data_IF_791533570067
#
_entry.id   IF_791533570067
#
_cell.length_a   1.000
_cell.length_b   1.000
_cell.length_c   1.000
_cell.angle_alpha   90.00
_cell.angle_beta   90.00
_cell.angle_gamma   90.00
#
_symmetry.space_group_name_H-M   'P 1'
#
loop_
_entity.id
_entity.type
_entity.pdbx_description
1 polymer ?
#
# COMPACT_ATOMS: atom_id res chain seq x y z
N UNK A 1 -7.07 -13.87 16.48
CA UNK A 1 -8.26 -13.14 15.95
C UNK A 1 -7.92 -11.67 15.71
N UNK A 2 -7.70 -10.91 16.76
CA UNK A 2 -7.35 -9.46 16.59
C UNK A 2 -5.86 -9.25 16.91
N UNK A 3 -4.99 -9.77 16.07
CA UNK A 3 -3.52 -9.63 16.33
C UNK A 3 -2.98 -8.34 15.68
N UNK A 4 -1.75 -8.00 15.97
CA UNK A 4 -1.15 -6.76 15.40
C UNK A 4 0.21 -7.08 14.77
N UNK A 5 0.18 -7.54 13.55
CA UNK A 5 1.43 -7.88 12.80
C UNK A 5 2.27 -6.62 12.56
N UNK A 6 1.64 -5.46 12.62
CA UNK A 6 2.33 -4.14 12.39
C UNK A 6 2.50 -3.88 10.89
N UNK A 7 2.03 -2.74 10.45
CA UNK A 7 2.12 -2.38 9.01
C UNK A 7 3.59 -2.25 8.56
N UNK A 8 4.42 -1.57 9.34
CA UNK A 8 5.87 -1.38 8.95
C UNK A 8 6.51 -2.70 8.48
N UNK A 9 6.48 -3.73 9.31
CA UNK A 9 7.05 -5.04 8.94
C UNK A 9 6.17 -5.71 7.88
N UNK A 10 4.86 -5.56 7.97
CA UNK A 10 3.95 -6.16 6.93
C UNK A 10 4.39 -5.68 5.54
N UNK A 11 4.69 -4.40 5.42
CA UNK A 11 5.15 -3.85 4.11
C UNK A 11 6.57 -4.33 3.84
N UNK A 12 7.44 -4.22 4.82
CA UNK A 12 8.85 -4.70 4.63
C UNK A 12 8.81 -6.13 4.06
N UNK A 13 7.87 -6.93 4.51
CA UNK A 13 7.73 -8.33 3.99
C UNK A 13 7.17 -8.31 2.56
N UNK A 14 5.97 -7.78 2.37
CA UNK A 14 5.37 -7.73 0.98
C UNK A 14 6.38 -7.14 -0.01
N UNK A 15 7.02 -6.06 0.36
CA UNK A 15 8.03 -5.43 -0.54
C UNK A 15 9.18 -6.41 -0.79
N UNK A 16 9.72 -6.99 0.27
CA UNK A 16 10.85 -7.97 0.11
C UNK A 16 10.39 -9.18 -0.73
N UNK A 17 9.23 -9.71 -0.44
CA UNK A 17 8.71 -10.89 -1.20
C UNK A 17 8.33 -10.48 -2.63
N UNK A 18 8.00 -9.22 -2.85
CA UNK A 18 7.62 -8.76 -4.23
C UNK A 18 6.33 -9.48 -4.67
N UNK A 19 5.26 -9.30 -3.92
CA UNK A 19 3.96 -9.97 -4.27
C UNK A 19 3.24 -9.21 -5.40
N UNK A 20 3.43 -7.91 -5.50
CA UNK A 20 2.76 -7.13 -6.59
C UNK A 20 3.82 -6.72 -7.64
N UNK A 21 3.52 -6.97 -8.90
CA UNK A 21 4.43 -6.64 -10.02
C UNK A 21 4.57 -5.12 -10.17
N UNK A 22 5.37 -4.53 -9.32
CA UNK A 22 5.57 -3.04 -9.35
C UNK A 22 5.92 -2.56 -7.94
N UNK A 23 5.29 -3.11 -6.92
CA UNK A 23 5.61 -2.70 -5.52
C UNK A 23 6.90 -3.40 -5.10
N UNK A 24 7.88 -2.65 -4.64
CA UNK A 24 9.18 -3.30 -4.25
C UNK A 24 10.19 -2.27 -3.71
N UNK A 25 11.26 -2.75 -3.13
CA UNK A 25 12.31 -1.83 -2.59
C UNK A 25 13.12 -1.24 -3.75
N UNK A 26 13.13 0.05 -3.90
CA UNK A 26 13.96 0.68 -4.97
C UNK A 26 15.39 0.72 -4.44
N UNK A 27 15.52 0.93 -3.15
CA UNK A 27 16.85 0.96 -2.48
C UNK A 27 16.66 0.32 -1.09
N UNK A 28 16.57 -0.99 -1.04
CA UNK A 28 16.34 -1.70 0.27
C UNK A 28 17.47 -1.38 1.26
N UNK A 29 18.67 -1.11 0.78
CA UNK A 29 19.79 -0.78 1.71
C UNK A 29 19.37 0.40 2.61
N UNK A 30 18.83 1.45 2.03
CA UNK A 30 18.36 2.61 2.84
C UNK A 30 16.85 2.45 3.15
N UNK A 31 16.28 1.31 2.79
CA UNK A 31 14.84 1.02 3.06
C UNK A 31 13.91 1.92 2.21
N UNK A 32 14.11 1.94 0.92
CA UNK A 32 13.22 2.75 0.02
C UNK A 32 12.30 1.81 -0.75
N UNK A 33 11.01 1.88 -0.53
CA UNK A 33 10.09 0.95 -1.25
C UNK A 33 9.08 1.74 -2.09
N UNK A 34 8.74 1.24 -3.25
CA UNK A 34 7.76 1.96 -4.12
C UNK A 34 6.58 1.05 -4.43
N UNK A 35 5.39 1.59 -4.35
CA UNK A 35 4.16 0.80 -4.68
C UNK A 35 3.52 1.46 -5.92
N UNK A 36 2.78 0.71 -6.72
CA UNK A 36 2.12 1.28 -7.92
C UNK A 36 0.78 1.97 -7.56
N UNK A 37 0.03 1.46 -6.60
CA UNK A 37 -1.26 2.12 -6.16
C UNK A 37 -2.35 1.96 -7.23
N UNK A 38 -3.53 2.48 -6.96
CA UNK A 38 -4.65 2.37 -7.96
C UNK A 38 -4.79 3.71 -8.71
N UNK A 39 -3.69 4.28 -9.16
CA UNK A 39 -3.75 5.58 -9.90
C UNK A 39 -4.86 5.52 -10.97
N UNK A 40 -5.12 4.35 -11.49
CA UNK A 40 -6.18 4.18 -12.53
C UNK A 40 -7.58 4.36 -11.91
N UNK A 41 -7.98 3.47 -11.03
CA UNK A 41 -9.33 3.59 -10.39
C UNK A 41 -9.22 4.36 -9.07
N UNK A 42 -9.60 5.61 -9.09
CA UNK A 42 -9.55 6.45 -7.86
C UNK A 42 -10.66 6.03 -6.87
N UNK A 43 -11.55 5.14 -7.26
CA UNK A 43 -12.64 4.69 -6.35
C UNK A 43 -12.68 3.16 -6.26
N UNK A 44 -13.27 2.48 -7.23
CA UNK A 44 -13.33 0.98 -7.17
C UNK A 44 -13.68 0.37 -8.55
N UNK A 45 -12.72 0.34 -9.44
CA UNK A 45 -12.93 -0.28 -10.80
C UNK A 45 -11.58 -0.85 -11.28
N UNK A 46 -10.80 -0.05 -11.97
CA UNK A 46 -9.44 -0.49 -12.43
C UNK A 46 -8.50 -0.43 -11.20
N UNK A 47 -8.89 -1.07 -10.12
CA UNK A 47 -8.09 -1.04 -8.85
C UNK A 47 -7.67 -2.46 -8.43
N UNK A 48 -7.31 -3.28 -9.38
CA UNK A 48 -6.89 -4.68 -9.05
C UNK A 48 -5.36 -4.77 -8.88
N UNK A 49 -4.64 -3.76 -9.32
CA UNK A 49 -3.14 -3.77 -9.19
C UNK A 49 -2.73 -3.92 -7.72
N UNK A 50 -3.29 -3.12 -6.86
CA UNK A 50 -2.93 -3.20 -5.41
C UNK A 50 -4.13 -3.66 -4.56
N UNK A 51 -5.19 -4.12 -5.20
CA UNK A 51 -6.39 -4.60 -4.46
C UNK A 51 -6.06 -5.77 -3.51
N UNK A 52 -5.13 -6.65 -3.86
CA UNK A 52 -4.76 -7.77 -2.96
C UNK A 52 -4.19 -7.21 -1.66
N UNK A 53 -3.50 -6.10 -1.75
CA UNK A 53 -2.97 -5.44 -0.52
C UNK A 53 -4.12 -4.65 0.08
N UNK A 54 -4.51 -3.64 -0.64
CA UNK A 54 -5.63 -2.75 -0.27
C UNK A 54 -6.76 -3.55 0.40
N UNK A 55 -7.15 -4.67 -0.18
CA UNK A 55 -8.25 -5.51 0.40
C UNK A 55 -7.76 -6.15 1.71
N UNK A 56 -6.56 -6.67 1.72
CA UNK A 56 -5.99 -7.31 2.96
C UNK A 56 -6.01 -6.29 4.12
N UNK A 57 -5.91 -5.00 3.82
CA UNK A 57 -5.94 -3.93 4.89
C UNK A 57 -7.04 -4.23 5.92
N UNK A 58 -8.23 -4.51 5.44
CA UNK A 58 -9.39 -4.78 6.34
C UNK A 58 -9.06 -5.92 7.32
N UNK A 59 -8.43 -6.97 6.85
CA UNK A 59 -8.09 -8.12 7.74
C UNK A 59 -6.74 -7.88 8.43
N UNK A 60 -5.76 -7.39 7.69
CA UNK A 60 -4.41 -7.14 8.29
C UNK A 60 -4.49 -6.01 9.33
N UNK A 61 -5.18 -4.93 9.03
CA UNK A 61 -5.26 -3.81 10.01
C UNK A 61 -6.42 -4.05 11.01
N UNK A 62 -6.98 -5.24 11.03
CA UNK A 62 -8.10 -5.57 11.98
C UNK A 62 -9.23 -4.55 11.88
N UNK A 63 -9.86 -4.46 10.73
CA UNK A 63 -10.98 -3.48 10.56
C UNK A 63 -12.26 -4.18 10.08
N UNK A 64 -12.15 -5.14 9.19
CA UNK A 64 -13.37 -5.85 8.69
C UNK A 64 -13.21 -7.37 8.89
N UNK A 65 -14.30 -8.04 9.16
CA UNK A 65 -14.25 -9.52 9.36
C UNK A 65 -15.20 -10.21 8.36
N UNK A 66 -14.68 -11.20 7.66
CA UNK A 66 -15.46 -11.96 6.66
C UNK A 66 -16.43 -12.93 7.36
N UNK A 67 -17.71 -12.63 7.28
CA UNK A 67 -18.74 -13.50 7.95
C UNK A 67 -19.44 -12.73 9.07
N UNK A 68 -18.90 -11.60 9.47
CA UNK A 68 -19.53 -10.80 10.57
C UNK A 68 -19.89 -9.39 10.08
N UNK A 69 -18.97 -8.70 9.45
CA UNK A 69 -19.28 -7.32 8.97
C UNK A 69 -19.29 -7.26 7.43
N UNK A 70 -19.52 -6.09 6.89
CA UNK A 70 -19.57 -5.92 5.40
C UNK A 70 -18.17 -5.62 4.85
N UNK A 71 -17.79 -6.34 3.82
CA UNK A 71 -16.48 -6.17 3.16
C UNK A 71 -16.52 -4.94 2.22
N UNK A 72 -16.52 -3.75 2.79
CA UNK A 72 -16.56 -2.51 1.96
C UNK A 72 -15.14 -2.09 1.54
N UNK A 73 -14.84 -2.25 0.27
CA UNK A 73 -13.51 -1.89 -0.28
C UNK A 73 -13.39 -0.37 -0.43
N UNK A 74 -14.50 0.33 -0.55
CA UNK A 74 -14.45 1.83 -0.68
C UNK A 74 -13.64 2.42 0.48
N UNK A 75 -13.99 2.06 1.69
CA UNK A 75 -13.25 2.58 2.88
C UNK A 75 -11.83 1.99 2.91
N UNK A 76 -11.68 0.74 2.49
CA UNK A 76 -10.32 0.11 2.46
C UNK A 76 -9.39 0.99 1.63
N UNK A 77 -9.89 1.57 0.56
CA UNK A 77 -9.05 2.47 -0.28
C UNK A 77 -8.50 3.61 0.59
N UNK A 78 -9.36 4.26 1.35
CA UNK A 78 -8.91 5.36 2.25
C UNK A 78 -7.95 4.79 3.31
N UNK A 79 -8.26 3.63 3.85
CA UNK A 79 -7.38 3.00 4.88
C UNK A 79 -5.92 2.96 4.36
N UNK A 80 -5.74 2.63 3.10
CA UNK A 80 -4.36 2.58 2.51
C UNK A 80 -3.70 3.96 2.62
N UNK A 81 -4.42 5.00 2.27
CA UNK A 81 -3.85 6.38 2.33
C UNK A 81 -3.50 6.78 3.77
N UNK A 82 -4.29 6.38 4.75
CA UNK A 82 -3.98 6.74 6.17
C UNK A 82 -2.59 6.22 6.54
N UNK A 83 -2.27 5.02 6.11
CA UNK A 83 -0.93 4.43 6.41
C UNK A 83 0.16 5.36 5.86
N UNK A 84 -0.05 5.93 4.69
CA UNK A 84 0.97 6.85 4.09
C UNK A 84 1.12 8.10 4.97
N UNK A 85 0.05 8.53 5.60
CA UNK A 85 0.13 9.71 6.50
C UNK A 85 0.58 9.24 7.91
N UNK A 86 1.00 7.99 8.03
CA UNK A 86 1.44 7.46 9.36
C UNK A 86 2.94 7.12 9.31
N UNK A 87 3.39 6.25 10.20
CA UNK A 87 4.85 5.87 10.27
C UNK A 87 5.75 7.07 9.91
N UNK A 88 6.18 7.81 10.92
CA UNK A 88 7.04 9.01 10.72
C UNK A 88 8.43 8.63 10.18
N UNK A 89 8.47 7.76 9.21
CA UNK A 89 9.74 7.34 8.57
C UNK A 89 9.47 7.01 7.08
N UNK A 90 8.31 7.38 6.56
CA UNK A 90 7.99 7.09 5.13
C UNK A 90 8.00 8.41 4.33
N UNK A 91 8.60 8.40 3.16
CA UNK A 91 8.63 9.63 2.31
C UNK A 91 7.98 9.30 0.96
N UNK A 92 6.78 9.78 0.73
CA UNK A 92 6.07 9.46 -0.55
C UNK A 92 6.49 10.40 -1.69
N UNK A 93 6.77 9.83 -2.84
CA UNK A 93 7.19 10.65 -4.02
C UNK A 93 6.52 10.10 -5.29
N UNK A 94 5.50 10.78 -5.78
CA UNK A 94 4.79 10.33 -7.01
C UNK A 94 5.12 11.26 -8.21
N UNK A 95 6.16 12.06 -8.08
CA UNK A 95 6.57 13.00 -9.19
C UNK A 95 5.53 14.13 -9.35
N UNK A 96 5.82 15.09 -10.21
CA UNK A 96 4.87 16.23 -10.45
C UNK A 96 4.80 16.54 -11.96
N UNK A 97 5.93 16.75 -12.60
CA UNK A 97 5.92 17.08 -14.07
C UNK A 97 7.11 16.43 -14.79
N UNK A 98 7.53 15.28 -14.38
CA UNK A 98 8.69 14.62 -15.06
C UNK A 98 8.36 13.15 -15.36
N UNK A 99 8.42 12.29 -14.36
CA UNK A 99 8.10 10.84 -14.56
C UNK A 99 6.58 10.66 -14.65
N UNK A 100 6.00 11.14 -15.72
CA UNK A 100 4.51 11.04 -15.89
C UNK A 100 4.19 10.54 -17.31
N UNK A 101 4.73 9.40 -17.68
CA UNK A 101 4.47 8.84 -19.05
C UNK A 101 4.86 7.36 -19.09
N UNK A 102 4.36 6.58 -18.16
CA UNK A 102 4.68 5.12 -18.12
C UNK A 102 3.84 4.43 -17.04
N UNK A 103 3.97 4.88 -15.81
CA UNK A 103 3.19 4.27 -14.69
C UNK A 103 2.82 5.36 -13.67
N UNK A 104 3.79 6.12 -13.21
CA UNK A 104 3.54 7.21 -12.21
C UNK A 104 3.02 6.58 -10.90
N UNK A 105 3.85 5.79 -10.27
CA UNK A 105 3.44 5.14 -8.98
C UNK A 105 3.84 6.02 -7.79
N UNK A 106 3.85 5.47 -6.59
CA UNK A 106 4.24 6.27 -5.40
C UNK A 106 5.47 5.64 -4.75
N UNK A 107 6.61 6.29 -4.89
CA UNK A 107 7.87 5.78 -4.29
C UNK A 107 7.91 6.23 -2.83
N UNK A 108 7.98 5.30 -1.91
CA UNK A 108 7.99 5.66 -0.46
C UNK A 108 9.34 5.31 0.17
N UNK A 109 10.02 6.28 0.72
CA UNK A 109 11.32 5.99 1.39
C UNK A 109 11.03 5.69 2.86
N UNK A 110 11.32 4.50 3.30
CA UNK A 110 11.03 4.12 4.71
C UNK A 110 12.33 4.09 5.53
N UNK A 111 12.34 4.73 6.66
CA UNK A 111 13.57 4.72 7.52
C UNK A 111 13.54 3.44 8.39
N UNK A 112 14.51 3.27 9.27
CA UNK A 112 14.59 2.06 10.12
C UNK A 112 13.49 2.07 11.21
#
# INVERSE_FOLDING_TARGET
PVERMRMRPWLEEQINSNTIPGLKWLNKEKKIFQIPWMHAARHGWDVEKDAPLFRNWAIHTGKHQPGIDKPDPKTWKANFRCAMNSLPDIEEVKDRSIKKGNNAFRVYRMLP
#
